data_IF_249254010328
#
_entry.id   IF_249254010328
#
_cell.length_a   1.000
_cell.length_b   1.000
_cell.length_c   1.000
_cell.angle_alpha   90.00
_cell.angle_beta   90.00
_cell.angle_gamma   90.00
#
_symmetry.space_group_name_H-M   'P 1'
#
loop_
_entity.id
_entity.type
_entity.pdbx_description
1 polymer ?
#
# COMPACT_ATOMS: atom_id res chain seq x y z
N UNK A 1 36.04 -0.90 -4.00
CA UNK A 1 35.20 -1.56 -2.93
C UNK A 1 33.85 -0.78 -2.75
N UNK A 2 32.45 -1.49 -2.37
CA UNK A 2 31.24 -0.93 -2.39
C UNK A 2 30.62 -0.83 -3.64
N UNK A 3 30.14 -1.78 -4.35
CA UNK A 3 28.85 -1.68 -4.85
C UNK A 3 27.48 -1.50 -4.18
N UNK A 4 26.76 -0.09 -4.04
CA UNK A 4 25.36 -0.40 -3.96
C UNK A 4 24.57 -0.39 -5.21
N UNK A 5 24.05 -1.48 -5.39
CA UNK A 5 22.77 -1.41 -6.25
C UNK A 5 21.85 -0.86 -5.44
N UNK A 6 21.49 0.27 -6.08
CA UNK A 6 19.89 0.88 -6.12
C UNK A 6 19.08 -0.25 -6.35
N UNK A 7 18.53 -0.86 -5.85
CA UNK A 7 17.15 -1.43 -5.93
C UNK A 7 16.25 -1.02 -6.77
N UNK A 8 15.94 -1.45 -7.84
CA UNK A 8 14.80 -1.32 -8.72
C UNK A 8 13.94 -0.13 -8.99
N UNK A 9 13.85 0.75 -9.81
CA UNK A 9 12.57 1.48 -10.00
C UNK A 9 12.78 1.48 -11.64
N UNK A 10 12.29 0.39 -12.22
CA UNK A 10 12.35 0.54 -13.25
C UNK A 10 10.58 1.26 -13.87
N UNK A 11 10.36 2.30 -13.96
CA UNK A 11 9.35 2.80 -14.37
C UNK A 11 9.15 3.17 -15.78
N UNK A 12 8.20 1.82 -16.76
CA UNK A 12 7.81 1.69 -17.76
C UNK A 12 7.21 0.11 -18.03
N UNK A 13 6.20 -0.15 -18.11
CA UNK A 13 5.24 -0.80 -18.32
C UNK A 13 3.69 -1.26 -17.90
N UNK A 14 2.85 -0.48 -18.52
CA UNK A 14 1.87 -1.21 -18.89
C UNK A 14 1.77 -2.23 -18.58
N UNK A 15 0.13 -2.73 -17.99
CA UNK A 15 -0.31 -3.41 -17.66
C UNK A 15 -0.10 -4.53 -16.18
N UNK A 16 0.65 -3.83 -14.82
CA UNK A 16 1.09 -4.46 -14.36
C UNK A 16 0.47 -3.77 -12.93
N UNK A 17 -0.68 -3.80 -12.78
CA UNK A 17 -1.81 -2.63 -11.51
C UNK A 17 -0.58 -3.04 -10.07
N UNK A 18 -0.33 -1.60 -9.98
CA UNK A 18 0.28 -1.67 -8.65
C UNK A 18 -0.04 -2.00 -7.34
N UNK A 19 0.98 -3.37 -6.78
CA UNK A 19 0.01 -3.95 -5.42
C UNK A 19 0.62 -3.69 -3.77
N UNK A 20 1.41 -2.38 -4.62
CA UNK A 20 2.02 -2.05 -3.04
C UNK A 20 2.21 -0.46 -3.20
N UNK A 21 2.54 0.11 -1.98
CA UNK A 21 2.68 1.71 -1.77
C UNK A 21 4.05 2.25 -0.94
N UNK A 22 4.59 1.67 -1.03
CA UNK A 22 6.35 2.25 -0.13
C UNK A 22 6.00 3.74 0.10
N UNK A 23 5.44 4.37 -1.16
CA UNK A 23 5.80 5.89 -0.75
C UNK A 23 4.60 6.77 -0.50
N UNK A 24 3.29 5.87 -0.29
CA UNK A 24 2.88 6.96 1.18
C UNK A 24 2.52 6.22 3.10
N UNK A 25 3.59 5.53 2.63
CA UNK A 25 4.15 6.04 3.84
C UNK A 25 4.82 6.73 4.62
N UNK A 26 3.65 7.30 6.24
CA UNK A 26 4.64 8.62 6.72
C UNK A 26 2.89 9.46 5.99
N UNK A 27 2.39 9.04 5.11
CA UNK A 27 1.21 9.95 4.66
C UNK A 27 -0.27 9.81 5.33
N UNK A 28 -1.03 10.79 6.04
CA UNK A 28 -2.18 10.74 6.09
C UNK A 28 -3.10 9.79 5.21
N UNK A 29 -3.81 8.72 5.78
CA UNK A 29 -4.27 7.71 5.12
C UNK A 29 -5.48 8.12 4.27
N UNK A 30 -6.14 9.51 4.51
CA UNK A 30 -7.04 10.21 3.64
C UNK A 30 -6.50 10.38 2.04
N UNK A 31 -4.42 11.14 2.12
CA UNK A 31 -3.98 11.24 0.83
C UNK A 31 -3.41 9.43 0.10
N UNK A 32 -3.20 8.72 1.35
CA UNK A 32 -2.82 7.24 0.59
C UNK A 32 -4.01 6.96 0.23
N UNK A 33 -5.59 6.56 0.62
CA UNK A 33 -6.17 6.15 0.07
C UNK A 33 -6.74 7.08 -1.38
N UNK A 34 -6.58 8.44 -1.64
CA UNK A 34 -6.70 8.90 -2.85
C UNK A 34 -5.77 8.75 -3.85
N UNK A 35 -4.23 8.48 -3.49
CA UNK A 35 -3.14 7.82 -4.61
C UNK A 35 -3.54 6.80 -5.07
N UNK A 36 -3.75 5.56 -3.92
CA UNK A 36 -3.98 4.14 -4.21
C UNK A 36 -4.94 4.11 -5.11
N UNK A 37 -6.28 4.87 -5.14
CA UNK A 37 -7.38 5.07 -5.73
C UNK A 37 -7.08 5.47 -6.98
N UNK A 38 -6.40 6.45 -6.95
CA UNK A 38 -6.18 6.82 -8.65
C UNK A 38 -5.40 5.80 -9.63
N UNK A 39 -4.48 4.71 -8.64
CA UNK A 39 -3.51 4.05 -9.06
C UNK A 39 -4.05 2.75 -9.82
N UNK A 40 -5.26 2.37 -9.04
CA UNK A 40 -6.05 0.75 -8.74
C UNK A 40 -7.75 1.54 -8.12
N UNK A 41 -8.43 1.81 -9.17
CA UNK A 41 -9.96 2.07 -8.49
C UNK A 41 -10.65 0.85 -8.20
N UNK A 42 -10.22 -0.52 -8.69
CA UNK A 42 -10.76 -1.76 -8.39
C UNK A 42 -10.30 -2.40 -7.32
N UNK A 43 -10.12 -1.69 -6.38
CA UNK A 43 -9.52 -1.99 -4.75
C UNK A 43 -10.43 -1.29 -3.86
N UNK A 44 -10.80 -2.43 -2.92
CA UNK A 44 -11.26 -2.38 -1.25
C UNK A 44 -10.63 -1.64 -0.39
N UNK A 45 -10.53 -0.60 0.51
CA UNK A 45 -9.45 -0.49 1.63
C UNK A 45 -10.12 -1.49 2.98
N UNK A 46 -9.19 -1.70 3.64
CA UNK A 46 -9.38 -2.20 5.19
C UNK A 46 -8.44 -0.89 5.86
N UNK A 47 -8.90 -0.53 6.79
CA UNK A 47 -8.20 0.08 7.91
C UNK A 47 -7.84 -0.76 8.62
N UNK A 48 -7.10 -1.71 8.74
CA UNK A 48 -6.20 -2.62 9.99
C UNK A 48 -5.75 -1.58 11.30
N UNK A 49 -6.72 -1.46 12.44
CA UNK A 49 -5.88 -1.51 13.61
C UNK A 49 -4.94 -2.60 14.42
N UNK A 50 -3.56 -2.34 14.83
CA UNK A 50 -2.90 -3.32 14.62
C UNK A 50 -3.49 -4.24 16.00
N UNK A 51 -3.79 -5.61 15.70
CA UNK A 51 -4.54 -6.55 15.61
C UNK A 51 -5.97 -6.51 15.63
N UNK A 52 -6.59 -5.95 14.30
CA UNK A 52 -7.62 -6.62 13.65
C UNK A 52 -7.58 -7.86 12.92
N UNK A 53 -8.55 -8.65 13.25
CA UNK A 53 -9.33 -10.07 12.87
C UNK A 53 -9.43 -9.76 11.21
N UNK A 54 -8.37 -10.11 10.18
CA UNK A 54 -8.17 -10.18 9.37
C UNK A 54 -9.50 -11.34 8.86
N UNK A 55 -10.49 -10.60 7.71
CA UNK A 55 -11.36 -12.06 7.18
C UNK A 55 -10.33 -13.01 7.09
N UNK A 56 -10.70 -14.59 7.06
CA UNK A 56 -10.15 -15.55 6.17
C UNK A 56 -10.21 -15.63 4.70
N UNK A 57 -9.58 -15.36 3.73
CA UNK A 57 -9.23 -15.41 2.68
C UNK A 57 -8.22 -14.04 1.98
N UNK A 58 -7.50 -14.47 1.10
CA UNK A 58 -6.61 -13.61 0.01
C UNK A 58 -7.61 -12.76 -0.94
N UNK A 59 -7.31 -11.61 -0.35
CA UNK A 59 -8.54 -10.75 -1.65
C UNK A 59 -7.75 -10.03 -2.36
N UNK A 60 -7.42 -9.79 -3.60
CA UNK A 60 -6.59 -9.26 -5.07
C UNK A 60 -6.94 -8.25 -4.99
N UNK A 61 -8.08 -7.88 -4.84
CA UNK A 61 -8.76 -6.41 -4.56
C UNK A 61 -8.90 -5.87 -3.19
N UNK A 62 -8.11 -5.93 -2.53
CA UNK A 62 -8.29 -5.82 -1.30
C UNK A 62 -6.71 -4.89 -0.85
N UNK A 63 -7.08 -3.47 0.04
CA UNK A 63 -5.47 -3.20 0.11
C UNK A 63 -5.81 -2.61 1.68
N UNK A 64 -4.31 -2.96 2.85
CA UNK A 64 -4.51 -3.16 3.95
C UNK A 64 -3.69 -1.99 4.26
N UNK A 65 -4.06 -0.82 5.39
CA UNK A 65 -3.82 -0.02 5.49
C UNK A 65 -3.63 0.21 6.99
N UNK A 66 -2.04 -0.02 7.45
CA UNK A 66 -1.97 0.48 8.73
C UNK A 66 -1.80 1.75 9.40
N UNK A 67 -2.47 2.09 9.98
CA UNK A 67 -1.94 3.79 10.38
C UNK A 67 -1.62 3.85 12.04
N UNK A 68 -1.05 4.48 12.21
CA UNK A 68 -0.95 4.89 14.09
C UNK A 68 -2.60 5.59 14.21
N UNK A 69 -2.60 5.70 15.55
CA UNK A 69 -3.79 6.87 16.42
C UNK A 69 -3.82 8.13 15.56
N UNK A 70 -2.11 8.92 14.73
CA UNK A 70 -2.68 10.08 14.51
C UNK A 70 -2.86 9.90 12.82
N UNK A 71 -3.59 8.64 12.42
CA UNK A 71 -4.23 8.30 11.10
C UNK A 71 -3.23 8.86 10.01
N UNK A 72 -1.68 8.45 10.37
CA UNK A 72 -0.59 8.36 9.25
C UNK A 72 0.19 6.82 9.22
N UNK A 73 0.36 6.67 8.63
CA UNK A 73 0.32 5.02 7.16
C UNK A 73 1.79 4.87 8.15
N UNK A 74 1.83 3.67 9.01
CA UNK A 74 3.22 3.37 9.64
C UNK A 74 3.92 2.31 8.72
N UNK A 75 3.21 1.21 8.11
CA UNK A 75 3.56 0.58 6.91
C UNK A 75 3.03 0.52 6.24
N UNK A 76 3.83 0.14 5.11
CA UNK A 76 3.42 0.23 3.33
C UNK A 76 1.85 -0.31 3.31
N UNK A 77 1.30 -0.10 2.57
CA UNK A 77 -0.21 -0.93 2.15
C UNK A 77 0.49 -1.79 1.32
N UNK A 78 -0.02 -2.75 0.63
CA UNK A 78 -0.01 -3.84 -0.10
C UNK A 78 -1.81 -4.73 -0.20
N UNK A 79 -1.57 -5.06 -1.42
CA UNK A 79 -2.89 -5.62 -1.85
C UNK A 79 -2.93 -7.20 -1.17
N UNK A 80 -3.53 -7.55 -0.50
CA UNK A 80 -3.80 -9.20 0.23
C UNK A 80 -4.72 -9.49 0.86
#
# INVERSE_FOLDING_TARGET
>A
MGGLEPAGAGEGRDGIWKTSWPEVVGWPVQNAVVRIKGDRPDISFIAGGTGGQWPPGHNPSRVVILSNEAGVLVKTPVVG
#
